data_IF_751142841278
#
_entry.id   IF_751142841278
#
_cell.length_a   1.000
_cell.length_b   1.000
_cell.length_c   1.000
_cell.angle_alpha   90.00
_cell.angle_beta   90.00
_cell.angle_gamma   90.00
#
_symmetry.space_group_name_H-M   'P 1'
#
loop_
_entity.id
_entity.type
_entity.pdbx_description
1 polymer ?
#
# COMPACT_ATOMS: atom_id res chain seq x y z
N UNK A 1 5.15 7.87 12.31
CA UNK A 1 3.69 7.23 11.55
C UNK A 1 2.29 7.81 11.06
N UNK A 2 2.64 7.55 9.96
CA UNK A 2 1.41 8.76 9.11
C UNK A 2 -0.45 7.67 9.14
N UNK A 3 -1.37 8.33 9.86
CA UNK A 3 -2.35 7.57 9.23
C UNK A 3 -2.68 8.08 7.85
N UNK A 4 -3.34 6.68 7.10
CA UNK A 4 -3.80 6.69 5.64
C UNK A 4 -5.05 6.46 5.44
N UNK A 5 -6.08 5.62 6.78
CA UNK A 5 -7.12 5.37 6.58
C UNK A 5 -8.34 5.54 7.92
N UNK A 6 -8.31 6.68 8.60
CA UNK A 6 -9.14 6.94 9.88
C UNK A 6 -10.37 6.49 9.58
N UNK A 7 -10.73 5.97 8.64
CA UNK A 7 -12.60 5.91 8.58
C UNK A 7 -12.80 4.65 8.48
N UNK A 8 -12.15 4.12 7.74
CA UNK A 8 -11.79 1.94 7.80
C UNK A 8 -11.76 1.01 8.82
N UNK A 9 -13.00 0.18 8.46
CA UNK A 9 -13.00 -1.08 9.99
C UNK A 9 -10.90 -1.55 9.81
N UNK A 10 -10.16 -1.20 9.25
CA UNK A 10 -8.90 -1.73 8.98
C UNK A 10 -8.22 -0.50 8.63
N UNK A 11 -7.68 0.40 9.52
CA UNK A 11 -7.33 1.40 9.47
C UNK A 11 -5.68 1.26 9.27
N UNK A 12 -4.74 2.02 8.10
CA UNK A 12 -3.79 1.55 7.61
C UNK A 12 -3.05 3.10 7.91
N UNK A 13 -1.34 2.84 8.21
CA UNK A 13 -0.60 3.55 8.23
C UNK A 13 0.32 3.41 7.46
N UNK A 14 1.19 4.60 7.20
CA UNK A 14 3.01 4.46 6.40
C UNK A 14 3.78 4.94 7.86
N UNK A 15 5.13 3.80 7.49
CA UNK A 15 6.14 4.33 8.43
C UNK A 15 6.94 5.14 7.41
N UNK A 16 7.15 5.95 7.47
CA UNK A 16 8.28 7.37 6.62
C UNK A 16 9.65 7.18 7.01
N UNK A 17 9.97 6.73 7.97
CA UNK A 17 10.95 6.17 8.26
C UNK A 17 11.75 5.02 7.76
N UNK A 18 10.75 3.98 7.17
CA UNK A 18 11.32 3.00 6.81
C UNK A 18 10.49 2.50 5.37
N UNK A 19 9.72 3.46 4.96
CA UNK A 19 8.68 2.91 3.78
C UNK A 19 8.11 1.53 4.14
N UNK A 20 7.64 1.84 4.91
CA UNK A 20 6.73 0.09 5.47
C UNK A 20 5.20 0.92 5.47
N UNK A 21 4.38 0.06 5.09
CA UNK A 21 3.10 -0.13 5.21
C UNK A 21 2.74 -0.82 6.96
N UNK A 22 1.83 -0.63 7.68
CA UNK A 22 1.16 -1.05 8.31
C UNK A 22 -0.30 -1.12 8.19
N UNK A 23 -1.33 -2.21 8.88
CA UNK A 23 -2.53 -2.72 8.88
C UNK A 23 -2.48 -2.75 10.36
N UNK A 24 -3.53 -1.48 10.79
CA UNK A 24 -3.69 -1.32 12.33
C UNK A 24 -5.15 -2.08 12.11
N UNK A 25 -4.90 -2.54 13.85
CA UNK A 25 -5.73 -2.93 14.68
C UNK A 25 -6.60 -2.50 15.57
N UNK A 26 -7.55 -2.52 16.03
CA UNK A 26 -7.90 -1.97 17.42
C UNK A 26 -7.42 -2.40 18.66
N UNK A 27 -7.82 -3.99 18.53
CA UNK A 27 -7.52 -4.84 20.08
C UNK A 27 -6.07 -5.92 19.85
N UNK A 28 -5.37 -5.38 18.80
CA UNK A 28 -4.10 -6.23 18.61
C UNK A 28 -2.96 -5.11 18.42
N UNK A 29 -1.84 -6.07 18.42
CA UNK A 29 -0.35 -5.02 17.65
C UNK A 29 -0.44 -4.85 16.07
N UNK A 30 0.00 -3.38 15.75
CA UNK A 30 0.02 -3.57 14.21
C UNK A 30 0.98 -4.23 13.34
N UNK A 31 0.06 -4.43 11.97
CA UNK A 31 0.86 -6.11 11.16
C UNK A 31 1.37 -5.17 10.11
N UNK A 32 2.67 -5.56 10.24
CA UNK A 32 3.60 -5.02 9.01
C UNK A 32 3.02 -5.40 7.95
N UNK A 33 2.67 -4.74 6.71
CA UNK A 33 2.08 -5.14 5.29
C UNK A 33 3.13 -5.07 4.09
N UNK A 34 3.37 -5.03 3.10
CA UNK A 34 3.62 -4.84 1.70
C UNK A 34 3.26 -3.82 0.67
N UNK A 35 3.88 -2.85 0.29
CA UNK A 35 3.01 -2.30 -0.77
C UNK A 35 1.98 -2.77 -1.19
N UNK A 36 1.88 -3.80 -1.92
CA UNK A 36 1.07 -4.20 -2.96
C UNK A 36 -0.45 -4.72 -2.02
N UNK A 37 0.15 -5.45 -0.31
CA UNK A 37 -1.02 -5.61 0.16
C UNK A 37 -1.91 -4.27 1.26
N UNK A 38 -1.22 -3.32 0.95
CA UNK A 38 -1.68 -2.22 1.23
C UNK A 38 -2.99 -1.46 -0.02
N UNK A 39 -2.51 -2.01 -1.18
CA UNK A 39 -3.07 -1.87 -1.84
C UNK A 39 -4.80 -2.37 -1.77
N UNK A 40 -4.50 -3.84 -1.62
CA UNK A 40 -5.07 -4.98 -1.67
C UNK A 40 -6.17 -4.98 -0.44
N UNK A 41 -5.77 -4.39 0.45
CA UNK A 41 -6.50 -3.76 1.68
C UNK A 41 -7.92 -3.05 1.71
N UNK A 42 -7.82 -1.93 0.95
CA UNK A 42 -8.73 -1.00 0.58
C UNK A 42 -8.37 -0.58 -0.93
N UNK A 43 -8.85 -1.18 -1.87
CA UNK A 43 -8.27 -0.58 -2.92
C UNK A 43 -8.66 0.39 -3.19
N UNK A 44 -10.09 1.03 -3.12
CA UNK A 44 -10.68 2.59 -2.90
C UNK A 44 -9.27 3.61 -2.69
N UNK A 45 -8.65 3.38 -1.83
CA UNK A 45 -7.42 3.86 -1.45
C UNK A 45 -6.20 4.23 -2.43
N UNK A 46 -6.11 3.39 -3.35
CA UNK A 46 -5.09 3.41 -4.14
C UNK A 46 -4.13 3.78 -4.52
N UNK A 47 -4.97 5.49 -5.14
CA UNK A 47 -4.12 6.38 -5.47
C UNK A 47 -3.12 6.84 -4.11
N UNK A 48 -3.97 7.30 -3.14
CA UNK A 48 -3.04 7.35 -1.33
C UNK A 48 -2.07 6.68 -1.37
N UNK A 49 -2.55 5.06 -1.56
CA UNK A 49 -1.50 4.36 -1.42
C UNK A 49 -0.11 4.09 -1.78
N UNK A 50 -0.62 4.49 -3.68
CA UNK A 50 0.69 4.70 -4.79
C UNK A 50 1.24 6.40 -4.21
N UNK A 51 0.49 7.59 -3.99
CA UNK A 51 1.26 8.93 -3.70
C UNK A 51 1.71 8.45 -2.72
N UNK A 52 1.81 7.65 -1.61
CA UNK A 52 2.66 8.07 -0.07
C UNK A 52 3.88 7.00 -0.72
N UNK A 53 4.23 5.83 -1.37
CA UNK A 53 4.87 5.22 -2.06
C UNK A 53 5.71 6.01 -2.66
N UNK A 54 5.38 6.19 -3.65
CA UNK A 54 6.29 7.29 -4.71
C UNK A 54 6.65 8.59 -4.10
N UNK A 55 6.44 9.08 -3.12
CA UNK A 55 6.87 10.15 -2.45
C UNK A 55 8.08 9.97 -1.77
N UNK A 56 7.76 8.41 -1.40
CA UNK A 56 9.32 7.98 -0.49
C UNK A 56 9.93 7.72 -1.41
N UNK A 57 9.67 6.83 -2.24
CA UNK A 57 10.63 6.42 -2.93
C UNK A 57 11.62 7.60 -3.95
N UNK A 58 10.93 8.63 -4.07
CA UNK A 58 11.81 9.59 -4.55
C UNK A 58 12.89 10.33 -3.63
N UNK A 59 12.08 10.16 -2.81
CA UNK A 59 12.76 10.99 -0.75
C UNK A 59 13.75 9.81 -0.90
N UNK A 60 14.56 8.88 -1.16
CA UNK A 60 15.01 7.56 -0.78
C UNK A 60 15.75 7.02 -1.92
N UNK A 61 16.11 7.89 -3.20
CA UNK A 61 16.65 7.08 -4.47
C UNK A 61 17.80 6.07 -4.36
N UNK A 62 17.75 4.79 -5.04
CA UNK A 62 19.15 4.13 -4.87
C UNK A 62 19.35 2.65 -3.61
N UNK A 63 18.03 3.22 -2.49
CA UNK A 63 18.02 2.37 -1.59
C UNK A 63 17.07 0.88 -2.39
N UNK A 64 17.58 -0.29 -1.05
CA UNK A 64 17.19 -1.45 -1.67
C UNK A 64 15.60 -1.64 -1.01
N UNK A 65 15.05 -0.74 -0.25
CA UNK A 65 14.13 -0.48 0.01
C UNK A 65 12.95 -0.15 -0.89
N UNK A 66 13.54 1.44 -1.90
CA UNK A 66 12.57 1.59 -2.73
C UNK A 66 12.64 0.83 -3.91
N UNK A 67 13.40 0.36 -3.98
CA UNK A 67 13.07 -0.69 -5.08
C UNK A 67 12.25 -1.40 -5.37
N UNK A 68 12.29 -2.63 -4.23
CA UNK A 68 11.46 -3.35 -3.23
C UNK A 68 9.78 -2.84 -3.39
N UNK A 69 9.85 -1.65 -2.49
CA UNK A 69 8.58 -1.18 -2.07
C UNK A 69 8.15 -0.32 -4.09
N UNK A 70 8.77 -0.03 -4.92
CA UNK A 70 7.91 0.18 -5.95
C UNK A 70 7.57 -1.33 -6.67
N UNK A 71 8.72 -2.17 -6.71
CA UNK A 71 8.20 -3.44 -6.96
C UNK A 71 6.89 -4.25 -6.82
N UNK A 72 6.77 -4.08 -5.01
CA UNK A 72 5.62 -4.28 -4.07
C UNK A 72 4.06 -3.61 -5.16
N UNK A 73 4.17 -2.30 -5.12
CA UNK A 73 3.26 -1.71 -5.16
C UNK A 73 2.64 -1.75 -7.02
N UNK A 74 3.46 -1.78 -7.48
CA UNK A 74 3.61 -2.40 -9.33
C UNK A 74 2.21 -3.43 -9.31
N UNK A 75 2.78 -4.71 -8.92
CA UNK A 75 2.40 -5.84 -8.20
C UNK A 75 1.14 -5.97 -7.95
N UNK A 76 1.09 -5.24 -6.53
CA UNK A 76 -0.52 -5.19 -6.00
C UNK A 76 -1.29 -4.32 -7.00
N UNK A 77 -0.98 -3.10 -7.89
CA UNK A 77 -2.02 -2.31 -8.48
C UNK A 77 -2.35 -3.41 -9.74
N UNK A 78 -1.47 -4.24 -10.58
CA UNK A 78 -1.84 -5.01 -11.38
C UNK A 78 -2.52 -6.16 -10.87
N UNK A 79 -2.51 -6.54 -9.75
CA UNK A 79 -3.34 -7.37 -8.93
C UNK A 79 -4.75 -7.60 -9.32
N UNK A 80 -5.38 -5.41 -8.65
CA UNK A 80 -6.21 -5.07 -8.60
C UNK A 80 -7.05 -4.70 -9.77
N UNK A 81 -6.24 -4.49 -10.56
CA UNK A 81 -6.56 -4.40 -12.03
C UNK A 81 -6.84 -5.48 -12.61
N UNK A 82 -6.49 -6.49 -12.55
CA UNK A 82 -6.85 -8.18 -13.06
C UNK A 82 -7.94 -8.04 -12.40
N UNK A 83 -7.94 -8.09 -11.29
CA UNK A 83 -8.81 -8.72 -10.26
C UNK A 83 -10.60 -7.99 -10.68
N UNK A 84 -10.56 -6.97 -10.75
CA UNK A 84 -11.70 -5.69 -11.03
C UNK A 84 -11.93 -5.93 -13.00
N UNK A 85 -11.28 -6.57 -13.61
CA UNK A 85 -11.13 -6.61 -15.11
C UNK A 85 -11.76 -8.18 -15.26
N UNK A 86 -11.54 -9.19 -14.34
CA UNK A 86 -12.11 -10.41 -14.96
C UNK A 86 -13.35 -10.58 -14.13
N UNK A 87 -13.84 -9.64 -12.95
CA UNK A 87 -15.22 -9.13 -12.27
C UNK A 87 -16.24 -8.33 -13.43
N UNK A 88 -15.33 -7.43 -14.12
CA UNK A 88 -16.38 -6.94 -14.96
C UNK A 88 -16.16 -7.48 -16.24
N UNK A 89 -15.81 -8.63 -16.99
CA UNK A 89 -16.05 -9.98 -17.97
C UNK A 89 -14.97 -9.59 -18.94
N UNK A 90 -14.07 -8.44 -18.58
CA UNK A 90 -12.93 -7.18 -19.85
C UNK A 90 -11.78 -8.61 -20.07
N UNK A 91 -12.00 -9.54 -19.39
CA UNK A 91 -10.77 -10.15 -19.31
C UNK A 91 -11.39 -11.96 -18.92
#
# INVERSE_FOLDING_TARGET
>A
MLLLNPEGDRHMAFDPANGQFYRLWQHKAPEQINGGEAILLRPTDIDLVLKQAMTWIMQHPGTDRAYRLGDEIIAGAKTAVVYFAQRAGAV
#
